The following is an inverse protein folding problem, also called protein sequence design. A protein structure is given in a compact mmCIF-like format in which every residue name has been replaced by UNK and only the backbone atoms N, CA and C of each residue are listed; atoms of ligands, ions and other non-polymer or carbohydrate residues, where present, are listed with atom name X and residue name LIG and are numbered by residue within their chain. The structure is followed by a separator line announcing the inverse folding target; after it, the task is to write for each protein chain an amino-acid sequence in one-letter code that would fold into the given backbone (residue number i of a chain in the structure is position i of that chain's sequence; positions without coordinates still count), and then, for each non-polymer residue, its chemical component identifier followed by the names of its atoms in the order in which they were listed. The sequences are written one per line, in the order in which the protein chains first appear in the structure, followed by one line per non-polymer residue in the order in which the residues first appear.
data_IF_313281666406
#
_entry.id   IF_313281666406
#
_cell.length_a   1.000
_cell.length_b   1.000
_cell.length_c   1.000
_cell.angle_alpha   90.00
_cell.angle_beta   90.00
_cell.angle_gamma   90.00
#
_symmetry.space_group_name_H-M   'P 1'
#
loop_
_entity.id
_entity.type
_entity.pdbx_description
1 polymer ?
#
# COMPACT_ATOMS: atom_id res chain seq x y z
N UNK A 1 59.74 -8.35 -12.14
CA UNK A 1 59.03 -8.87 -10.60
C UNK A 1 57.78 -9.45 -11.42
N UNK A 2 57.15 -10.51 -10.98
CA UNK A 2 56.13 -11.50 -10.95
C UNK A 2 54.94 -11.03 -11.73
N UNK A 3 54.81 -12.15 -12.77
CA UNK A 3 53.62 -13.18 -12.28
C UNK A 3 51.94 -12.68 -12.75
N UNK A 4 51.11 -13.20 -13.55
CA UNK A 4 50.98 -14.48 -13.58
C UNK A 4 49.62 -14.75 -15.03
N UNK A 5 49.33 -15.81 -15.43
CA UNK A 5 48.07 -15.99 -16.26
C UNK A 5 47.09 -15.43 -16.68
N UNK A 6 46.22 -15.34 -18.23
CA UNK A 6 45.55 -16.90 -18.52
C UNK A 6 44.11 -16.42 -18.29
N UNK A 7 43.23 -16.64 -19.40
CA UNK A 7 41.84 -17.85 -18.42
C UNK A 7 41.10 -16.48 -19.92
N UNK A 8 41.13 -16.75 -20.96
CA UNK A 8 40.01 -17.82 -21.77
C UNK A 8 38.88 -17.55 -21.55
N UNK A 9 38.03 -16.41 -22.30
CA UNK A 9 36.48 -16.79 -22.48
C UNK A 9 35.42 -17.61 -23.58
N UNK A 10 35.18 -18.61 -22.98
CA UNK A 10 33.75 -19.54 -24.17
C UNK A 10 33.27 -18.91 -24.21
N UNK A 11 33.08 -18.57 -25.84
CA UNK A 11 31.94 -18.47 -26.88
C UNK A 11 30.97 -19.30 -26.38
N UNK A 12 29.57 -18.51 -26.11
CA UNK A 12 28.41 -19.02 -26.06
C UNK A 12 27.31 -18.03 -26.74
N UNK A 13 27.17 -18.56 -28.28
CA UNK A 13 26.02 -17.59 -29.20
C UNK A 13 24.72 -17.97 -28.78
N UNK A 14 24.16 -16.82 -29.11
CA UNK A 14 22.17 -16.90 -28.97
C UNK A 14 22.16 -17.84 -30.06
N UNK A 15 20.74 -18.74 -28.88
CA UNK A 15 19.64 -18.83 -29.92
C UNK A 15 18.41 -18.55 -29.11
N UNK A 16 18.00 -17.15 -30.02
CA UNK A 16 16.64 -16.81 -29.60
C UNK A 16 15.27 -17.99 -30.29
N UNK A 17 14.35 -17.98 -29.40
CA UNK A 17 12.86 -18.45 -30.37
C UNK A 17 12.01 -18.47 -28.84
N UNK A 18 11.21 -18.18 -28.45
CA UNK A 18 10.17 -16.91 -29.02
C UNK A 18 8.79 -17.10 -28.00
N UNK A 19 8.26 -15.89 -27.84
CA UNK A 19 6.94 -15.21 -26.71
C UNK A 19 5.43 -16.17 -27.33
N UNK A 20 5.31 -16.28 -26.60
CA UNK A 20 3.62 -16.59 -26.92
C UNK A 20 2.88 -17.25 -27.68
N UNK A 21 1.90 -18.36 -26.32
CA UNK A 21 0.48 -17.78 -26.23
C UNK A 21 0.03 -18.79 -25.30
N UNK A 22 -1.38 -18.35 -24.51
CA UNK A 22 -2.36 -18.91 -23.77
C UNK A 22 -2.86 -19.95 -23.92
N UNK A 23 -3.42 -20.78 -22.99
CA UNK A 23 -4.18 -22.06 -22.88
C UNK A 23 -5.08 -21.73 -21.59
N UNK A 24 -6.22 -21.40 -21.97
CA UNK A 24 -7.55 -21.70 -22.80
C UNK A 24 -8.09 -22.56 -21.37
N UNK A 25 -9.70 -21.99 -21.00
CA UNK A 25 -10.42 -22.71 -19.95
C UNK A 25 -10.21 -24.79 -19.64
N UNK A 26 -11.03 -24.81 -18.25
CA UNK A 26 -10.90 -26.52 -18.24
C UNK A 26 -11.85 -26.96 -18.52
N UNK A 27 -12.10 -27.76 -19.48
CA UNK A 27 -13.20 -28.60 -19.71
C UNK A 27 -13.40 -29.85 -18.91
N UNK A 28 -14.10 -30.30 -18.19
CA UNK A 28 -15.00 -31.85 -17.77
C UNK A 28 -14.71 -32.29 -18.30
N UNK A 29 -14.11 -33.90 -18.58
CA UNK A 29 -14.25 -34.60 -19.09
C UNK A 29 -13.93 -36.18 -17.92
N UNK A 30 -14.82 -36.67 -17.28
CA UNK A 30 -15.14 -37.87 -17.17
C UNK A 30 -14.01 -38.87 -17.94
N UNK A 31 -13.32 -39.55 -16.63
CA UNK A 31 -12.54 -40.99 -17.20
C UNK A 31 -12.84 -42.80 -16.38
N UNK A 32 -12.55 -43.65 -16.98
CA UNK A 32 -13.09 -44.91 -16.65
C UNK A 32 -13.52 -45.79 -16.08
N UNK A 33 -14.07 -46.68 -15.17
CA UNK A 33 -14.48 -48.11 -15.07
C UNK A 33 -13.77 -48.78 -15.67
N UNK A 34 -12.97 -49.83 -14.73
CA UNK A 34 -12.72 -51.46 -15.29
C UNK A 34 -12.99 -52.37 -14.44
N UNK A 35 -13.69 -53.19 -14.53
CA UNK A 35 -14.15 -54.11 -13.70
C UNK A 35 -12.81 -55.61 -13.53
N UNK A 36 -12.87 -56.70 -12.36
CA UNK A 36 -12.82 -57.45 -12.42
C UNK A 36 -12.99 -58.29 -11.04
N UNK A 37 -14.27 -58.76 -11.16
CA UNK A 37 -14.57 -59.88 -10.59
C UNK A 37 -13.34 -60.42 -9.62
N UNK A 38 -14.38 -61.41 -8.67
CA UNK A 38 -14.80 -62.67 -8.56
C UNK A 38 -14.42 -62.59 -6.55
N UNK A 39 -15.28 -63.58 -5.91
CA UNK A 39 -16.53 -64.53 -5.69
C UNK A 39 -17.16 -64.33 -4.64
N UNK A 40 -18.23 -64.47 -4.13
CA UNK A 40 -19.45 -65.28 -3.33
C UNK A 40 -19.10 -65.20 -1.56
N UNK A 41 -20.12 -65.21 -0.67
CA UNK A 41 -21.01 -65.78 -0.44
C UNK A 41 -22.23 -65.35 0.54
N UNK A 42 -23.60 -65.42 0.50
CA UNK A 42 -24.54 -64.97 1.47
C UNK A 42 -24.92 -64.56 2.60
N UNK A 43 -25.72 -64.05 2.78
CA UNK A 43 -27.25 -63.56 3.65
C UNK A 43 -27.01 -63.55 5.32
N UNK A 44 -27.47 -62.84 6.08
CA UNK A 44 -29.05 -62.45 6.04
C UNK A 44 -29.16 -61.59 7.51
N UNK A 45 -29.88 -60.31 7.10
CA UNK A 45 -30.92 -59.37 7.50
C UNK A 45 -30.75 -59.51 9.45
N UNK A 46 -31.59 -58.26 9.93
CA UNK A 46 -32.47 -58.08 10.95
C UNK A 46 -32.01 -57.64 12.17
N UNK A 47 -31.74 -56.08 12.48
CA UNK A 47 -32.27 -55.58 13.52
C UNK A 47 -31.50 -55.70 14.75
N UNK A 48 -31.13 -54.70 15.86
CA UNK A 48 -30.80 -54.41 17.33
C UNK A 48 -31.24 -55.30 18.33
N UNK A 49 -31.36 -55.28 19.55
CA UNK A 49 -30.18 -54.21 20.51
C UNK A 49 -29.15 -54.50 21.45
N UNK A 50 -28.19 -53.76 22.00
CA UNK A 50 -27.79 -54.35 23.28
C UNK A 50 -26.24 -54.31 23.46
N UNK A 51 -25.68 -53.05 24.07
CA UNK A 51 -24.89 -52.40 25.19
C UNK A 51 -24.12 -53.21 25.82
N UNK A 52 -22.79 -52.88 25.54
CA UNK A 52 -22.08 -52.31 26.56
C UNK A 52 -20.24 -52.79 25.94
N UNK A 53 -19.31 -51.56 25.67
CA UNK A 53 -18.39 -51.42 26.23
C UNK A 53 -18.04 -50.09 25.80
N UNK A 54 -17.55 -49.06 26.58
CA UNK A 54 -16.78 -48.12 26.00
C UNK A 54 -15.21 -47.78 26.18
N UNK A 55 -14.98 -47.43 24.74
CA UNK A 55 -13.75 -46.48 25.17
C UNK A 55 -13.28 -45.08 24.77
N UNK A 56 -13.51 -44.30 25.98
CA UNK A 56 -12.71 -43.04 26.60
C UNK A 56 -12.83 -42.25 24.72
N UNK A 57 -14.14 -41.47 24.92
CA UNK A 57 -13.79 -40.02 23.79
C UNK A 57 -13.40 -39.13 24.67
N UNK A 58 -12.00 -38.61 24.21
CA UNK A 58 -11.06 -37.58 24.58
C UNK A 58 -12.31 -36.09 24.36
N UNK A 59 -12.60 -35.38 25.38
CA UNK A 59 -13.48 -34.49 25.49
C UNK A 59 -12.72 -33.23 24.63
N UNK A 60 -13.05 -33.43 23.52
CA UNK A 60 -12.81 -31.67 22.73
C UNK A 60 -13.36 -30.49 23.45
N UNK A 61 -12.22 -29.45 23.57
CA UNK A 61 -12.29 -28.63 24.18
C UNK A 61 -13.43 -27.63 23.41
N UNK A 62 -14.85 -27.47 24.18
CA UNK A 62 -15.78 -26.95 23.71
C UNK A 62 -15.63 -25.67 23.35
N UNK A 63 -15.63 -24.81 22.00
CA UNK A 63 -15.77 -23.85 21.55
C UNK A 63 -16.68 -22.87 22.33
N UNK A 64 -16.52 -22.12 22.89
CA UNK A 64 -17.50 -20.95 23.88
C UNK A 64 -18.17 -20.59 22.75
N UNK A 65 -19.60 -20.71 23.50
CA UNK A 65 -21.08 -19.87 21.87
C UNK A 65 -20.32 -18.56 21.81
N UNK A 66 -20.48 -18.95 20.37
CA UNK A 66 -19.95 -17.12 19.73
C UNK A 66 -21.64 -16.81 19.70
N UNK A 67 -21.92 -15.43 20.52
CA UNK A 67 -22.94 -14.48 20.74
C UNK A 67 -23.03 -13.87 19.38
N UNK A 68 -23.57 -13.42 18.33
CA UNK A 68 -23.87 -13.01 17.10
C UNK A 68 -25.48 -12.31 17.43
N UNK A 69 -25.26 -10.78 17.58
CA UNK A 69 -26.16 -9.83 16.87
C UNK A 69 -26.60 -9.51 15.56
N UNK A 70 -27.52 -9.30 15.43
CA UNK A 70 -27.67 -8.86 13.94
C UNK A 70 -28.96 -7.68 13.90
N UNK A 71 -29.14 -6.54 13.33
CA UNK A 71 -29.74 -5.34 13.26
C UNK A 71 -30.02 -5.19 11.41
N UNK A 72 -31.52 -5.16 11.67
CA UNK A 72 -32.37 -4.47 10.34
C UNK A 72 -32.29 -3.95 9.80
N UNK A 73 -31.89 -2.53 10.66
CA UNK A 73 -31.82 -1.24 10.24
C UNK A 73 -30.65 -0.11 10.35
N UNK A 74 -30.93 0.65 9.40
CA UNK A 74 -29.26 1.84 8.91
C UNK A 74 -29.65 2.49 10.30
N UNK A 75 -30.19 2.37 11.56
CA UNK A 75 -29.91 3.65 12.45
C UNK A 75 -28.86 3.39 13.75
N UNK A 76 -27.94 1.88 13.42
CA UNK A 76 -27.03 1.19 14.25
C UNK A 76 -26.04 1.76 13.42
N UNK A 77 -25.52 3.49 13.96
CA UNK A 77 -24.33 4.04 13.43
C UNK A 77 -23.15 4.11 14.44
N UNK A 78 -23.28 3.54 15.64
CA UNK A 78 -22.35 4.04 16.36
C UNK A 78 -21.58 2.07 17.38
N UNK A 79 -20.78 2.61 17.21
CA UNK A 79 -19.38 1.34 17.86
C UNK A 79 -19.19 1.69 19.09
N UNK A 80 -19.92 1.04 20.36
CA UNK A 80 -19.31 1.31 21.63
C UNK A 80 -18.63 0.38 22.46
N UNK A 81 -17.44 0.01 22.61
CA UNK A 81 -16.60 -1.02 23.24
C UNK A 81 -16.22 -0.35 24.55
N UNK A 82 -16.69 -0.53 25.50
CA UNK A 82 -16.16 0.88 26.55
C UNK A 82 -15.88 1.92 27.13
N UNK A 83 -15.11 2.32 26.67
CA UNK A 83 -14.61 3.78 26.12
C UNK A 83 -14.03 4.12 24.83
N UNK A 84 -14.12 3.22 23.81
CA UNK A 84 -14.00 3.61 22.37
C UNK A 84 -15.07 3.86 22.02
N UNK A 85 -15.33 4.95 21.28
CA UNK A 85 -16.59 5.12 20.23
C UNK A 85 -16.48 5.36 19.27
N UNK A 86 -16.86 5.09 17.80
CA UNK A 86 -16.57 5.28 16.69
C UNK A 86 -17.81 5.45 15.80
N UNK A 87 -17.88 6.37 15.39
CA UNK A 87 -19.17 6.53 14.66
C UNK A 87 -18.95 5.98 13.17
N UNK A 88 -19.90 5.15 12.15
CA UNK A 88 -19.51 4.97 11.05
C UNK A 88 -19.86 5.22 10.04
N UNK A 89 -20.37 6.47 10.07
CA UNK A 89 -20.54 7.61 8.87
C UNK A 89 -21.75 6.85 8.68
N UNK A 90 -21.34 6.67 6.79
CA UNK A 90 -22.59 6.18 5.93
C UNK A 90 -22.45 4.75 5.59
N UNK A 91 -21.86 4.06 6.55
CA UNK A 91 -22.16 2.59 6.85
C UNK A 91 -23.24 2.47 7.94
N UNK A 92 -23.88 1.27 8.59
CA UNK A 92 -24.57 0.85 9.36
C UNK A 92 -24.05 -0.54 9.93
N UNK A 93 -24.38 -0.55 10.65
CA UNK A 93 -23.86 -2.09 11.77
C UNK A 93 -24.83 -3.31 11.64
N UNK A 94 -24.63 -4.68 10.60
CA UNK A 94 -25.50 -5.32 9.93
C UNK A 94 -25.24 -6.49 11.15
N UNK A 95 -24.14 -6.77 11.98
CA UNK A 95 -24.02 -7.40 12.60
C UNK A 95 -22.71 -7.50 13.94
N UNK A 96 -22.58 -7.93 15.13
CA UNK A 96 -22.39 -8.18 16.14
C UNK A 96 -21.69 -9.06 16.93
N UNK A 97 -20.44 -9.76 16.47
CA UNK A 97 -19.82 -11.22 16.49
C UNK A 97 -19.32 -11.27 17.71
N UNK A 98 -19.19 -11.80 19.04
CA UNK A 98 -18.93 -11.86 20.34
C UNK A 98 -17.49 -13.12 20.44
N UNK A 99 -16.62 -12.92 20.64
CA UNK A 99 -15.74 -14.09 20.84
C UNK A 99 -14.68 -13.58 21.50
N UNK A 100 -14.41 -14.58 22.91
CA UNK A 100 -13.29 -14.33 23.73
C UNK A 100 -13.35 -13.07 24.16
N UNK A 101 -12.58 -12.34 24.21
CA UNK A 101 -12.38 -10.75 24.54
C UNK A 101 -12.17 -9.84 22.97
N UNK A 102 -12.84 -10.23 21.79
CA UNK A 102 -12.57 -9.30 20.75
C UNK A 102 -14.52 -9.83 20.38
N UNK A 103 -14.76 -8.22 19.64
CA UNK A 103 -16.06 -8.37 19.08
C UNK A 103 -15.75 -7.54 17.37
N UNK A 104 -16.25 -8.25 16.74
CA UNK A 104 -16.15 -7.93 15.44
C UNK A 104 -17.53 -7.38 15.08
N UNK A 105 -17.28 -6.46 14.40
CA UNK A 105 -18.41 -5.79 13.79
C UNK A 105 -18.30 -5.81 12.32
N UNK A 106 -19.45 -6.41 11.30
CA UNK A 106 -19.82 -6.30 10.00
C UNK A 106 -20.95 -4.98 10.09
N UNK A 107 -20.02 -4.03 9.21
CA UNK A 107 -21.23 -3.02 8.38
C UNK A 107 -21.58 -3.10 6.98
N UNK A 108 -22.24 -2.64 7.00
CA UNK A 108 -22.64 -2.22 5.08
C UNK A 108 -22.95 -0.46 4.79
N UNK A 109 -22.91 -0.18 3.92
CA UNK A 109 -23.03 1.28 3.01
C UNK A 109 -24.66 1.30 3.32
N UNK A 110 -24.86 2.57 3.77
CA UNK A 110 -26.22 3.27 3.62
C UNK A 110 -27.19 2.93 2.05
N UNK A 111 -28.17 2.71 1.93
CA UNK A 111 -28.44 3.15 0.69
C UNK A 111 -28.99 4.51 0.09
N UNK A 112 -28.60 4.23 -1.35
CA UNK A 112 -28.60 5.62 -1.49
C UNK A 112 -27.07 6.06 -1.64
N UNK A 113 -26.00 5.88 -0.70
CA UNK A 113 -24.82 5.76 -1.02
C UNK A 113 -24.09 5.15 -2.00
N UNK A 114 -23.48 5.82 -3.01
CA UNK A 114 -22.07 5.26 -3.58
C UNK A 114 -20.31 5.70 -3.24
N UNK A 115 -19.65 4.30 -3.00
CA UNK A 115 -18.53 4.13 -2.42
C UNK A 115 -17.69 2.66 -3.19
N UNK A 116 -16.85 2.95 -3.23
CA UNK A 116 -15.97 1.86 -4.01
C UNK A 116 -16.04 0.66 -3.02
N UNK A 117 -15.80 0.80 -1.46
CA UNK A 117 -15.99 0.11 -0.71
C UNK A 117 -17.36 -0.19 0.15
N UNK A 118 -18.33 -0.86 -0.31
CA UNK A 118 -19.74 -1.13 0.27
C UNK A 118 -19.65 -2.14 1.18
N UNK A 119 -18.88 -2.68 2.29
CA UNK A 119 -18.74 -3.35 3.59
C UNK A 119 -17.66 -3.65 4.19
N UNK A 120 -17.53 -3.18 5.16
CA UNK A 120 -16.27 -3.10 6.22
C UNK A 120 -16.51 -4.39 7.03
N UNK A 121 -15.45 -4.54 8.06
CA UNK A 121 -15.34 -5.43 8.92
C UNK A 121 -14.33 -4.87 10.07
N UNK A 122 -14.56 -4.77 11.10
CA UNK A 122 -13.86 -3.98 12.32
C UNK A 122 -13.96 -4.87 13.82
N UNK A 123 -12.56 -5.61 13.61
CA UNK A 123 -12.36 -6.14 15.16
C UNK A 123 -12.17 -5.68 16.07
N UNK A 124 -12.82 -5.30 17.05
CA UNK A 124 -11.86 -4.74 18.47
C UNK A 124 -11.36 -5.46 19.92
N UNK A 125 -10.68 -5.63 20.37
CA UNK A 125 -10.17 -5.87 21.75
C UNK A 125 -9.75 -5.17 22.56
N UNK A 126 -9.47 -4.68 23.51
CA UNK A 126 -8.77 -4.18 24.37
C UNK A 126 -6.99 -4.78 24.68
N UNK A 127 -6.63 -4.33 24.85
CA UNK A 127 -4.94 -4.64 24.92
C UNK A 127 -4.29 -3.83 25.95
N UNK A 128 -3.26 -4.06 26.12
CA UNK A 128 -2.36 -3.96 27.24
C UNK A 128 -1.29 -2.48 26.81
N UNK A 129 -1.84 -1.55 27.55
CA UNK A 129 -1.06 -0.28 27.16
C UNK A 129 0.44 -0.22 27.12
N UNK A 130 1.17 0.09 26.22
CA UNK A 130 2.53 -0.39 25.93
C UNK A 130 3.23 1.39 26.55
N UNK A 131 4.13 1.55 26.79
CA UNK A 131 5.17 2.41 27.41
C UNK A 131 6.20 2.46 26.25
N UNK A 132 6.18 3.15 25.63
CA UNK A 132 7.12 3.89 24.70
C UNK A 132 7.53 4.73 24.81
N UNK A 133 8.91 4.53 24.80
CA UNK A 133 9.93 5.67 24.70
C UNK A 133 10.49 6.41 23.58
N UNK A 134 10.25 6.09 22.49
CA UNK A 134 10.36 6.97 21.56
C UNK A 134 9.77 6.36 20.28
N UNK A 135 9.59 7.14 19.03
CA UNK A 135 9.15 6.90 17.83
C UNK A 135 9.40 5.50 16.99
N UNK A 136 10.78 5.36 17.32
CA UNK A 136 11.11 4.25 16.41
C UNK A 136 10.95 2.56 17.45
N UNK A 137 10.80 2.15 18.80
CA UNK A 137 10.05 1.72 19.61
C UNK A 137 8.61 1.28 18.78
N UNK A 138 7.42 2.24 18.94
CA UNK A 138 6.72 2.23 18.04
C UNK A 138 6.48 1.60 16.73
N UNK A 139 7.17 2.40 15.94
CA UNK A 139 7.54 1.67 14.51
C UNK A 139 7.98 0.15 14.70
N UNK A 140 8.58 -0.46 15.74
CA UNK A 140 9.24 -1.58 16.05
C UNK A 140 7.82 -2.38 16.20
N UNK A 141 7.47 -1.90 16.97
CA UNK A 141 5.94 -2.74 17.67
C UNK A 141 5.17 -2.64 16.72
N UNK A 142 4.70 -1.70 15.87
CA UNK A 142 3.39 -1.47 14.46
C UNK A 142 4.11 -3.11 13.78
N UNK A 143 5.36 -2.71 13.32
CA UNK A 143 6.19 -3.80 12.69
C UNK A 143 5.78 -5.76 12.64
N UNK A 144 6.11 -5.96 13.98
CA UNK A 144 5.92 -7.13 14.89
C UNK A 144 4.48 -7.31 14.62
N UNK A 145 3.18 -6.64 14.55
CA UNK A 145 1.73 -6.64 13.81
C UNK A 145 1.63 -6.68 12.50
N UNK A 146 2.22 -5.77 12.03
CA UNK A 146 2.34 -6.15 9.78
C UNK A 146 3.64 -5.92 9.62
N UNK A 147 4.21 -7.34 9.42
CA UNK A 147 5.33 -7.35 8.92
C UNK A 147 5.54 -6.70 7.31
N UNK A 148 4.77 -7.22 6.60
CA UNK A 148 4.67 -7.04 5.18
C UNK A 148 4.01 -5.13 4.81
N UNK A 149 4.45 -4.38 5.95
CA UNK A 149 3.07 -3.01 6.26
C UNK A 149 3.48 -2.17 4.79
N UNK A 150 2.45 -1.19 4.51
CA UNK A 150 2.74 -0.55 3.48
C UNK A 150 2.96 1.22 3.97
N UNK A 151 2.26 0.93 5.18
CA UNK A 151 2.32 2.09 5.72
C UNK A 151 1.69 2.11 7.56
N UNK A 152 2.41 3.45 7.61
CA UNK A 152 2.65 3.00 9.04
C UNK A 152 1.93 5.09 9.55
N UNK A 153 1.29 5.22 10.49
CA UNK A 153 0.75 6.65 10.86
C UNK A 153 0.43 6.49 12.44
N UNK A 154 1.74 7.94 12.98
CA UNK A 154 1.39 7.78 14.57
C UNK A 154 0.70 9.06 14.60
N UNK A 155 0.02 9.05 15.79
CA UNK A 155 -0.25 10.32 16.09
C UNK A 155 -0.43 10.29 17.48
N UNK A 156 0.29 11.48 18.01
CA UNK A 156 0.74 11.52 19.62
C UNK A 156 0.20 12.96 20.23
N UNK A 157 -0.09 12.52 21.51
CA UNK A 157 -0.25 13.80 21.87
C UNK A 157 -2.07 14.33 21.63
N UNK A 158 -2.58 13.63 21.19
CA UNK A 158 -3.79 13.50 20.63
C UNK A 158 -4.55 15.34 21.41
N UNK A 159 -4.88 16.39 21.19
CA UNK A 159 -5.85 17.02 21.98
C UNK A 159 -7.12 17.30 21.23
N UNK A 160 -7.59 16.34 20.69
CA UNK A 160 -8.85 16.73 20.66
C UNK A 160 -10.18 16.26 21.27
N UNK A 161 -12.08 15.71 21.35
CA UNK A 161 -12.56 15.95 22.09
C UNK A 161 -13.01 14.35 21.90
N UNK A 162 -12.19 13.74 21.32
CA UNK A 162 -12.49 12.18 21.12
C UNK A 162 -11.81 11.77 22.82
N UNK A 163 -11.08 12.24 23.16
CA UNK A 163 -10.23 11.59 24.51
C UNK A 163 -9.13 10.96 24.45
N UNK A 164 -8.59 10.71 22.77
CA UNK A 164 -7.91 9.27 22.01
C UNK A 164 -6.40 10.43 22.73
N UNK A 165 -5.48 9.97 23.41
CA UNK A 165 -4.50 10.99 23.29
C UNK A 165 -3.21 10.22 22.64
N UNK A 166 -3.51 8.72 22.15
CA UNK A 166 -2.39 8.46 20.79
C UNK A 166 -3.15 7.35 20.27
N UNK A 167 -2.80 7.48 19.00
CA UNK A 167 -3.60 6.15 17.96
C UNK A 167 -2.02 5.77 17.28
N UNK A 168 -1.72 4.74 16.82
CA UNK A 168 -1.19 4.41 15.84
C UNK A 168 -1.79 3.24 14.95
N UNK A 169 -1.32 4.14 13.49
CA UNK A 169 -2.01 2.57 12.74
C UNK A 169 -0.72 1.96 11.77
N UNK A 170 -1.26 0.29 11.22
CA UNK A 170 -0.32 -0.06 10.24
C UNK A 170 -0.94 -0.97 9.27
N UNK A 171 -0.59 -0.38 8.26
CA UNK A 171 -1.30 -0.73 6.98
C UNK A 171 -0.22 -1.60 6.17
N UNK A 172 -1.21 -3.13 5.87
CA UNK A 172 -0.65 -3.88 5.22
C UNK A 172 -1.55 -4.96 4.40
N UNK A 173 -0.97 -5.78 3.53
CA UNK A 173 -1.68 -6.68 2.88
C UNK A 173 -3.19 -6.56 3.07
N UNK A 174 -4.11 -5.49 2.74
CA UNK A 174 -5.85 -5.00 2.72
C UNK A 174 -6.21 -5.54 3.83
N UNK A 175 -5.56 -5.09 4.97
CA UNK A 175 -5.76 -5.10 6.55
C UNK A 175 -4.99 -3.92 7.38
N UNK A 176 -5.81 -2.92 8.17
CA UNK A 176 -4.98 -2.04 8.83
C UNK A 176 -5.16 -2.28 10.29
N UNK A 177 -4.63 -2.81 10.79
CA UNK A 177 -4.29 -2.23 12.54
C UNK A 177 -3.84 -0.87 12.88
N UNK A 178 -4.95 -0.95 14.12
CA UNK A 178 -4.65 0.15 14.79
C UNK A 178 -4.82 -0.02 16.43
N UNK A 179 -3.76 1.04 16.84
CA UNK A 179 -3.85 0.94 18.27
C UNK A 179 -4.46 2.03 18.94
N UNK A 180 -5.58 2.34 19.64
CA UNK A 180 -6.02 3.60 20.06
C UNK A 180 -6.27 3.64 21.44
N UNK A 181 -5.08 4.51 21.99
CA UNK A 181 -5.24 4.77 23.17
C UNK A 181 -5.83 5.54 24.23
N UNK A 182 -6.70 5.73 25.16
CA UNK A 182 -7.09 6.98 25.75
C UNK A 182 -6.07 6.69 27.83
N UNK A 183 -5.69 7.42 28.47
CA UNK A 183 -5.39 7.58 29.60
C UNK A 183 -5.18 6.40 30.19
N UNK A 184 -6.06 5.76 30.56
CA UNK A 184 -5.95 4.31 31.43
C UNK A 184 -5.97 3.18 30.47
N UNK A 185 -6.54 2.96 29.25
CA UNK A 185 -6.93 1.71 28.15
C UNK A 185 -6.38 2.01 26.66
N UNK A 186 -5.79 1.07 26.71
CA UNK A 186 -5.92 0.80 24.80
C UNK A 186 -6.70 -0.24 24.19
N UNK A 187 -7.08 0.04 22.88
CA UNK A 187 -7.89 -1.58 21.86
C UNK A 187 -7.17 -1.60 20.98
N UNK A 188 -6.80 -3.05 20.40
CA UNK A 188 -6.70 -3.39 19.13
C UNK A 188 -7.74 -3.58 18.22
N UNK A 189 -7.77 -2.68 16.99
CA UNK A 189 -9.02 -2.86 16.19
C UNK A 189 -8.26 -3.41 14.84
N UNK A 190 -8.31 -4.26 14.30
CA UNK A 190 -8.52 -4.53 12.94
C UNK A 190 -9.50 -4.66 11.99
N UNK A 191 -9.12 -4.03 10.59
CA UNK A 191 -10.09 -3.38 9.92
C UNK A 191 -9.47 -3.99 8.52
N UNK A 192 -10.63 -4.38 7.76
CA UNK A 192 -10.25 -3.93 6.23
C UNK A 192 -10.44 -2.76 5.92
N UNK A 193 -11.08 -1.89 5.96
CA UNK A 193 -11.27 0.04 5.90
C UNK A 193 -10.47 0.65 6.62
N UNK A 194 -9.06 1.20 5.43
CA UNK A 194 -7.81 1.60 5.84
C UNK A 194 -7.93 3.68 6.26
N UNK A 195 -8.86 3.22 6.28
CA UNK A 195 -9.65 5.32 6.85
C UNK A 195 -10.26 5.61 8.15
N UNK A 196 -10.07 4.54 8.96
CA UNK A 196 -10.81 4.67 10.53
C UNK A 196 -10.22 5.59 10.93
N UNK A 197 -9.05 5.63 11.03
CA UNK A 197 -8.53 7.05 11.88
C UNK A 197 -9.51 8.25 11.95
N UNK A 198 -9.99 8.77 10.87
CA UNK A 198 -10.73 9.78 10.09
C UNK A 198 -12.14 9.68 10.63
N UNK A 199 -12.63 8.18 11.41
CA UNK A 199 -14.14 8.41 11.92
C UNK A 199 -13.39 7.95 13.36
N UNK A 200 -12.14 8.17 13.76
CA UNK A 200 -11.94 7.90 15.71
C UNK A 200 -11.90 8.94 16.20
N UNK A 201 -11.02 9.98 14.53
CA UNK A 201 -10.92 11.63 15.87
C UNK A 201 -12.15 12.54 15.68
N UNK A 202 -12.88 13.55 16.41
CA UNK A 202 -13.55 14.44 16.44
C UNK A 202 -13.15 16.11 14.99
N UNK A 203 -12.00 16.02 15.41
CA UNK A 203 -10.62 17.30 14.60
C UNK A 203 -10.18 16.29 13.79
N UNK A 204 -9.84 16.64 13.03
CA UNK A 204 -8.24 16.37 11.82
C UNK A 204 -7.38 16.41 12.76
N UNK A 205 -6.50 15.76 13.42
CA UNK A 205 -5.07 15.62 13.83
C UNK A 205 -4.24 15.71 12.95
N UNK A 206 -3.43 16.31 13.16
CA UNK A 206 -1.72 16.69 12.19
C UNK A 206 -1.33 15.46 12.69
N UNK A 207 -1.04 14.50 11.66
CA UNK A 207 0.20 13.38 12.04
C UNK A 207 1.73 13.99 12.41
N UNK A 208 2.07 13.11 13.30
CA UNK A 208 3.41 13.70 14.08
C UNK A 208 4.53 12.55 12.77
N UNK A 209 3.69 11.65 12.68
CA UNK A 209 5.06 10.90 11.69
C UNK A 209 4.24 9.74 11.10
N UNK A 210 4.74 9.78 9.75
CA UNK A 210 4.32 8.82 8.58
C UNK A 210 5.67 8.39 8.23
N UNK A 211 5.34 6.87 8.00
CA UNK A 211 6.11 5.77 6.80
C UNK A 211 5.92 4.94 6.23
N UNK A 212 5.82 5.47 4.50
CA UNK A 212 5.27 4.85 3.77
C UNK A 212 6.26 4.04 2.64
N UNK A 213 5.79 2.82 2.50
CA UNK A 213 6.55 2.17 1.46
C UNK A 213 5.88 1.95 0.08
N UNK A 214 6.70 2.36 -0.86
CA UNK A 214 6.13 2.46 -2.32
C UNK A 214 7.31 1.37 -3.07
N UNK A 215 6.42 0.28 -3.45
CA UNK A 215 7.09 -0.32 -4.60
C UNK A 215 7.03 -0.15 -6.14
N UNK A 216 8.09 0.01 -6.75
CA UNK A 216 7.82 0.77 -7.92
C UNK A 216 8.15 -0.66 -8.44
N UNK A 217 7.12 -1.51 -9.28
CA UNK A 217 7.49 -2.13 -10.53
C UNK A 217 8.01 -1.80 -11.86
N UNK A 218 9.39 -2.48 -11.71
CA UNK A 218 9.91 -1.63 -13.08
C UNK A 218 10.14 -2.68 -13.96
N UNK A 219 10.89 -2.92 -15.22
CA UNK A 219 10.57 -3.46 -16.50
C UNK A 219 11.72 -4.52 -15.97
N UNK A 220 11.20 -5.79 -16.57
CA UNK A 220 12.08 -7.08 -16.54
C UNK A 220 11.81 -8.06 -15.06
N UNK A 221 10.85 -7.61 -14.52
CA UNK A 221 10.15 -7.70 -13.08
C UNK A 221 11.21 -7.48 -12.48
N UNK A 222 12.03 -6.32 -12.09
CA UNK A 222 12.64 -5.78 -11.11
C UNK A 222 11.88 -4.75 -10.28
N UNK A 223 12.21 -4.89 -9.17
CA UNK A 223 11.25 -4.06 -7.94
C UNK A 223 12.18 -2.97 -6.90
N UNK A 224 12.32 -1.86 -7.48
CA UNK A 224 12.62 -0.62 -6.71
C UNK A 224 11.98 -0.56 -5.75
N UNK A 225 12.48 -0.22 -4.01
CA UNK A 225 11.63 0.30 -2.99
C UNK A 225 12.21 1.72 -2.35
N UNK A 226 11.03 2.19 -2.24
CA UNK A 226 11.57 3.61 -2.12
C UNK A 226 10.75 3.67 -0.69
N UNK A 227 11.06 3.97 0.82
CA UNK A 227 10.60 4.24 2.03
C UNK A 227 10.89 6.08 2.51
N UNK A 228 9.62 6.35 2.44
CA UNK A 228 9.40 7.68 2.91
C UNK A 228 9.09 7.52 4.19
N UNK A 229 9.99 8.28 5.20
CA UNK A 229 9.74 8.54 6.80
C UNK A 229 9.40 10.37 6.33
N UNK A 230 8.43 10.67 7.20
CA UNK A 230 7.62 12.21 7.47
C UNK A 230 8.00 12.49 9.16
N UNK A 231 8.10 13.41 9.41
CA UNK A 231 8.01 14.02 10.32
C UNK A 231 7.99 15.08 10.39
N UNK A 232 6.51 15.83 11.96
CA UNK A 232 6.18 16.85 11.43
C UNK A 232 6.73 17.74 12.35
N UNK A 233 7.34 17.91 13.49
CA UNK A 233 8.12 17.97 14.67
C UNK A 233 9.52 18.66 13.84
N UNK A 234 9.98 17.64 12.83
CA UNK A 234 11.62 18.01 12.52
C UNK A 234 10.85 18.99 11.14
N UNK A 235 9.56 18.88 10.78
CA UNK A 235 9.62 19.37 9.66
C UNK A 235 10.55 18.88 8.33
N UNK A 236 10.31 17.73 7.94
CA UNK A 236 11.44 16.73 6.96
C UNK A 236 10.72 15.80 6.44
N UNK A 237 11.16 15.24 5.46
CA UNK A 237 10.82 13.98 4.76
C UNK A 237 11.92 13.18 4.33
N UNK A 238 12.37 12.33 4.59
CA UNK A 238 13.53 11.59 4.07
C UNK A 238 13.14 10.22 3.08
N UNK A 239 13.70 9.99 2.49
CA UNK A 239 13.86 8.94 1.46
C UNK A 239 14.77 8.18 1.60
N UNK A 240 14.81 7.16 1.49
CA UNK A 240 15.66 5.63 0.93
C UNK A 240 15.12 4.79 0.04
N UNK A 241 16.35 4.95 -0.85
CA UNK A 241 15.31 4.41 -2.18
C UNK A 241 16.71 3.32 -2.34
N UNK A 242 15.90 2.32 -2.30
CA UNK A 242 16.77 1.09 -3.34
C UNK A 242 16.42 0.35 -4.50
N UNK A 243 17.09 0.85 -5.68
CA UNK A 243 16.56 0.00 -7.18
C UNK A 243 16.69 -1.23 -7.26
N UNK A 244 15.88 -1.56 -7.58
CA UNK A 244 15.41 -3.16 -7.97
C UNK A 244 16.50 -3.55 -8.61
N UNK A 245 17.11 -3.26 -9.99
CA UNK A 245 18.18 -3.33 -11.05
C UNK A 245 19.48 -3.08 -9.89
N UNK A 246 20.66 -3.58 -10.16
CA UNK A 246 21.83 -3.26 -9.87
C UNK A 246 21.85 -3.03 -8.26
N UNK A 247 21.12 -2.97 -7.45
CA UNK A 247 20.91 -2.71 -5.86
C UNK A 247 21.11 -1.72 -5.12
N UNK A 248 21.32 -0.24 -5.97
CA UNK A 248 22.55 0.73 -5.54
C UNK A 248 21.39 1.45 -4.63
N UNK A 249 21.57 2.07 -3.83
CA UNK A 249 20.84 3.31 -2.41
C UNK A 249 20.75 3.95 -2.33
N UNK A 250 20.06 5.18 -2.42
CA UNK A 250 20.37 6.56 -2.51
C UNK A 250 19.73 7.08 -1.16
N UNK A 251 19.77 8.27 -0.74
CA UNK A 251 19.36 8.62 0.28
C UNK A 251 18.67 10.09 -0.11
N UNK A 252 17.42 10.76 -0.08
CA UNK A 252 17.07 12.20 -0.25
C UNK A 252 16.76 12.67 1.17
N UNK A 253 16.53 13.80 1.23
CA UNK A 253 15.45 14.94 2.73
C UNK A 253 15.06 15.79 1.62
N UNK A 254 13.45 15.87 1.97
CA UNK A 254 13.38 16.59 1.67
C UNK A 254 12.72 17.64 3.27
N UNK A 255 13.46 18.84 3.55
CA UNK A 255 13.12 19.94 4.49
C UNK A 255 11.83 20.77 3.57
N UNK A 256 10.85 21.36 5.18
CA UNK A 256 9.58 21.98 5.04
C UNK A 256 9.94 22.75 5.65
N UNK A 257 10.19 24.25 5.12
CA UNK A 257 9.91 25.93 5.18
C UNK A 257 8.73 25.90 5.75
N UNK A 258 8.76 27.10 5.66
CA UNK A 258 7.60 28.15 6.20
C UNK A 258 6.66 28.40 5.11
N UNK A 259 5.60 28.73 4.98
CA UNK A 259 4.51 28.80 3.70
C UNK A 259 4.88 27.88 2.46
N UNK A 260 4.66 26.53 2.31
CA UNK A 260 4.71 25.80 1.69
C UNK A 260 5.94 25.54 0.83
N UNK A 261 7.68 26.36 1.67
CA UNK A 261 8.71 26.31 0.69
C UNK A 261 9.35 25.11 1.29
N UNK A 262 9.72 24.08 -0.05
CA UNK A 262 10.52 22.87 -0.02
C UNK A 262 11.56 22.95 -0.50
N UNK A 263 12.60 22.04 0.32
CA UNK A 263 14.06 22.07 -0.28
C UNK A 263 14.48 20.69 -0.32
N UNK A 264 14.23 19.94 -1.54
CA UNK A 264 14.78 18.76 -1.46
C UNK A 264 16.63 18.77 -1.59
N UNK A 265 17.25 17.42 -1.14
CA UNK A 265 18.64 17.10 -1.13
C UNK A 265 19.07 15.77 -1.16
N UNK A 266 19.33 15.69 -2.11
CA UNK A 266 19.63 13.89 -2.35
C UNK A 266 21.03 13.84 -2.60
N UNK A 267 21.75 12.97 -1.51
CA UNK A 267 22.99 12.98 -1.48
C UNK A 267 23.33 11.77 -2.08
N UNK A 268 24.18 11.44 -2.96
CA UNK A 268 25.07 9.75 -3.68
C UNK A 268 26.74 10.08 -3.18
N UNK A 269 27.20 8.86 -3.55
CA UNK A 269 29.00 8.89 -3.77
C UNK A 269 30.06 10.19 -4.18
N UNK A 270 29.31 10.60 -5.79
CA UNK A 270 29.28 11.46 -6.57
C UNK A 270 29.12 13.07 -6.16
N UNK A 271 28.49 13.07 -5.04
CA UNK A 271 27.81 14.45 -4.21
C UNK A 271 26.69 14.71 -3.97
N UNK A 272 25.96 16.12 -3.73
CA UNK A 272 24.91 16.90 -3.60
C UNK A 272 24.28 17.06 -4.55
N UNK A 273 22.79 17.13 -4.66
CA UNK A 273 21.95 17.42 -5.91
C UNK A 273 20.81 18.20 -4.65
N UNK A 274 20.38 19.71 -4.98
CA UNK A 274 19.58 20.76 -3.93
C UNK A 274 18.74 20.89 -5.10
N UNK A 275 17.37 20.77 -5.11
CA UNK A 275 16.17 21.46 -5.63
C UNK A 275 15.26 22.01 -4.59
N UNK A 276 14.72 23.13 -5.28
CA UNK A 276 14.01 24.02 -4.46
C UNK A 276 12.44 24.07 -5.07
N UNK A 277 11.43 24.41 -3.82
CA UNK A 277 10.31 24.91 -4.91
C UNK A 277 9.00 24.92 -4.03
N UNK A 278 8.03 25.59 -4.44
CA UNK A 278 6.99 26.03 -3.38
C UNK A 278 5.64 25.08 -3.67
N UNK A 279 5.27 24.40 -2.36
CA UNK A 279 3.50 23.54 -2.96
C UNK A 279 2.42 23.90 -2.11
N UNK A 280 1.43 23.19 -1.84
CA UNK A 280 0.48 23.13 -0.96
C UNK A 280 0.99 21.39 0.03
N UNK A 281 1.22 20.81 -0.42
CA UNK A 281 1.46 19.33 -0.18
C UNK A 281 3.18 19.21 -0.20
N UNK A 282 3.60 18.28 0.72
CA UNK A 282 4.47 17.25 0.52
C UNK A 282 4.53 16.52 -0.44
N UNK A 283 3.12 15.41 -0.44
CA UNK A 283 2.79 14.69 -1.68
C UNK A 283 3.04 14.77 -2.94
N UNK A 284 2.95 16.49 -3.48
CA UNK A 284 3.13 16.98 -4.60
C UNK A 284 4.15 16.97 -5.21
N UNK A 285 5.48 17.54 -4.14
CA UNK A 285 6.77 17.86 -4.34
C UNK A 285 7.78 16.54 -5.04
N UNK A 286 7.84 15.79 -4.61
CA UNK A 286 8.70 14.57 -5.24
C UNK A 286 8.51 13.45 -5.68
N UNK A 287 8.21 12.72 -6.43
CA UNK A 287 7.60 11.35 -6.44
C UNK A 287 8.91 10.40 -7.52
N UNK A 288 8.27 8.98 -6.99
CA UNK A 288 9.27 8.28 -7.67
C UNK A 288 8.54 7.05 -8.36
N UNK A 289 9.14 6.67 -9.65
CA UNK A 289 8.27 6.13 -10.75
C UNK A 289 9.32 5.88 -12.25
N UNK A 290 9.58 4.41 -12.37
CA UNK A 290 10.34 4.27 -13.39
C UNK A 290 9.28 4.84 -14.68
N UNK A 291 9.84 5.82 -15.50
CA UNK A 291 9.35 6.42 -16.51
C UNK A 291 9.67 6.67 -17.83
N UNK A 292 11.20 5.71 -18.09
CA UNK A 292 11.45 5.10 -19.25
C UNK A 292 11.03 3.74 -19.11
N UNK A 293 11.22 2.99 -18.48
CA UNK A 293 11.17 1.47 -18.34
C UNK A 293 11.97 0.78 -18.58
N UNK A 294 12.86 1.18 -17.94
CA UNK A 294 14.46 0.49 -18.00
C UNK A 294 14.58 -0.08 -16.65
N UNK A 295 14.03 -0.37 -15.84
CA UNK A 295 14.33 -0.95 -14.44
C UNK A 295 15.07 -0.61 -13.27
N UNK A 296 15.21 0.79 -13.49
CA UNK A 296 15.38 1.42 -12.08
C UNK A 296 14.13 3.07 -11.78
N UNK A 297 14.25 2.98 -10.50
CA UNK A 297 13.32 4.05 -10.09
C UNK A 297 13.80 5.42 -10.40
N UNK A 298 13.00 6.12 -11.12
CA UNK A 298 13.59 7.68 -11.61
C UNK A 298 12.99 8.55 -10.25
N UNK A 299 13.04 10.27 -10.87
CA UNK A 299 12.76 11.39 -9.71
C UNK A 299 11.61 12.10 -10.78
N UNK A 300 10.56 12.68 -10.40
CA UNK A 300 9.69 13.53 -10.70
C UNK A 300 10.26 14.22 -9.62
N UNK A 301 10.42 15.78 -9.97
CA UNK A 301 10.27 16.82 -9.12
C UNK A 301 9.52 18.13 -9.49
N UNK A 302 8.44 18.31 -8.31
CA UNK A 302 7.33 19.54 -8.77
C UNK A 302 8.54 21.29 -8.86
N UNK A 303 8.73 21.35 -10.21
CA UNK A 303 9.87 22.54 -10.40
C UNK A 303 8.96 24.06 -9.82
N UNK A 304 7.51 24.19 -10.64
CA UNK A 304 6.32 24.87 -10.31
C UNK A 304 5.08 24.48 -9.95
N UNK A 305 4.23 24.93 -8.78
CA UNK A 305 3.12 24.69 -8.42
C UNK A 305 2.47 25.74 -9.36
N UNK A 306 1.35 25.12 -9.83
CA UNK A 306 -0.01 26.11 -10.80
C UNK A 306 -1.20 25.30 -10.37
N UNK A 307 -2.48 26.53 -10.45
CA UNK A 307 -3.51 26.35 -10.36
C UNK A 307 -4.39 25.45 -11.09
N UNK A 308 -3.72 25.05 -12.73
CA UNK A 308 -4.55 24.29 -13.35
C UNK A 308 -3.32 23.46 -14.04
N UNK A 309 -2.05 23.45 -13.76
CA UNK A 309 -0.91 21.89 -13.98
C UNK A 309 -0.07 22.55 -12.99
N UNK A 310 0.51 21.44 -12.62
CA UNK A 310 2.23 21.55 -11.85
C UNK A 310 2.86 21.84 -13.37
N UNK A 311 4.05 21.83 -12.51
CA UNK A 311 5.36 21.89 -13.91
C UNK A 311 6.17 21.09 -12.96
N UNK A 312 6.80 19.95 -13.91
CA UNK A 312 7.67 19.30 -13.08
C UNK A 312 9.12 19.04 -13.54
N UNK A 313 9.86 18.80 -12.94
CA UNK A 313 11.13 18.45 -13.96
C UNK A 313 11.49 17.12 -13.72
N UNK A 314 11.81 16.33 -14.36
CA UNK A 314 11.81 14.49 -14.78
C UNK A 314 13.68 14.27 -14.26
N UNK A 315 13.76 13.58 -13.74
CA UNK A 315 15.50 12.85 -13.57
C UNK A 315 15.26 11.56 -13.44
N UNK A 316 15.95 10.58 -14.38
CA UNK A 316 16.42 9.26 -15.08
C UNK A 316 17.70 8.98 -14.29
N UNK A 317 17.22 7.86 -14.03
CA UNK A 317 18.72 7.43 -12.97
C UNK A 317 19.47 6.74 -14.21
N UNK A 318 20.95 6.89 -14.21
CA UNK A 318 22.03 6.54 -15.23
C UNK A 318 22.96 5.41 -14.70
N UNK A 319 22.87 4.57 -15.08
CA UNK A 319 23.34 3.30 -14.25
C UNK A 319 25.03 3.36 -14.57
N UNK A 320 25.35 4.27 -15.48
CA UNK A 320 27.05 4.63 -15.58
C UNK A 320 27.85 5.42 -14.85
N UNK A 321 27.00 6.46 -14.65
CA UNK A 321 26.98 7.44 -14.04
C UNK A 321 27.07 7.46 -12.06
N UNK A 322 25.63 6.11 -12.21
CA UNK A 322 25.30 5.98 -10.75
C UNK A 322 24.66 7.61 -10.20
N UNK A 323 23.90 7.98 -10.73
CA UNK A 323 23.31 9.17 -10.39
C UNK A 323 22.28 9.60 -11.22
N UNK A 324 21.05 10.57 -10.73
CA UNK A 324 20.25 11.29 -11.53
C UNK A 324 20.19 11.81 -12.16
N UNK A 325 19.79 11.98 -13.71
CA UNK A 325 20.16 13.01 -14.75
C UNK A 325 19.34 13.51 -15.08
N UNK A 326 19.05 14.98 -15.05
CA UNK A 326 17.85 15.57 -15.99
C UNK A 326 17.75 15.15 -17.31
N UNK A 327 15.99 14.92 -17.75
CA UNK A 327 15.39 15.18 -18.61
C UNK A 327 15.64 16.32 -19.35
N UNK A 328 15.97 16.23 -20.48
CA UNK A 328 15.69 16.98 -21.55
C UNK A 328 14.48 17.02 -21.70
N UNK A 329 13.83 17.79 -21.74
CA UNK A 329 12.26 18.34 -22.75
C UNK A 329 11.88 19.84 -22.68
N UNK A 330 11.11 19.76 -24.32
CA UNK A 330 10.83 21.66 -24.81
C UNK A 330 9.45 22.08 -24.09
N UNK A 331 8.99 20.56 -23.90
CA UNK A 331 7.57 20.71 -23.75
C UNK A 331 7.51 21.23 -21.84
N UNK A 332 6.28 21.95 -21.47
CA UNK A 332 5.64 21.44 -19.88
C UNK A 332 5.25 20.11 -19.27
N UNK A 333 5.85 19.36 -18.41
CA UNK A 333 5.78 18.27 -18.01
C UNK A 333 4.80 18.68 -16.98
N UNK A 334 3.79 18.02 -17.04
CA UNK A 334 2.56 18.24 -16.50
C UNK A 334 1.68 16.88 -15.37
N UNK A 335 0.92 16.83 -15.65
CA UNK A 335 0.20 15.09 -15.13
C UNK A 335 0.24 14.37 -16.23
N UNK A 336 1.60 13.29 -16.16
CA UNK A 336 1.35 12.48 -17.39
C UNK A 336 1.64 11.12 -16.93
N UNK A 337 0.96 10.39 -18.11
CA UNK A 337 0.24 8.83 -18.03
C UNK A 337 2.39 7.83 -18.50
N UNK A 338 2.99 7.27 -18.19
CA UNK A 338 4.34 6.22 -18.88
C UNK A 338 3.20 5.09 -19.35
N UNK A 339 4.11 5.16 -20.69
CA UNK A 339 4.09 3.89 -21.31
C UNK A 339 5.30 3.72 -22.19
N UNK A 340 5.36 2.01 -22.51
CA UNK A 340 6.57 1.50 -23.16
C UNK A 340 6.98 2.40 -24.81
N UNK A 341 8.20 3.14 -23.92
CA UNK A 341 8.77 3.75 -25.24
C UNK A 341 8.15 5.50 -25.61
N UNK A 342 7.01 6.04 -24.73
CA UNK A 342 6.43 7.21 -24.69
C UNK A 342 5.39 7.38 -23.01
N UNK A 343 5.47 8.90 -23.06
CA UNK A 343 4.75 9.52 -22.11
C UNK A 343 3.68 9.74 -22.91
N UNK A 344 2.64 9.90 -22.21
CA UNK A 344 1.28 10.80 -22.77
C UNK A 344 1.30 11.83 -21.44
N UNK A 345 1.27 13.14 -21.78
CA UNK A 345 1.38 14.59 -20.73
C UNK A 345 -0.07 15.19 -21.03
N UNK A 346 -0.57 15.47 -20.31
CA UNK A 346 -1.99 16.31 -20.02
C UNK A 346 -1.63 17.64 -19.43
N UNK A 347 -2.19 18.65 -20.40
CA UNK A 347 -1.63 20.09 -20.02
C UNK A 347 -2.83 20.81 -20.14
N UNK A 348 -3.62 21.12 -18.94
CA UNK A 348 -4.73 21.80 -19.19
C UNK A 348 -4.80 22.87 -19.76
N UNK A 349 -6.13 23.48 -20.51
CA UNK A 349 -5.92 24.97 -20.51
C UNK A 349 -7.43 25.92 -19.68
N UNK A 350 -8.48 24.49 -19.15
CA UNK A 350 -8.98 25.10 -18.33
C UNK A 350 -9.65 23.24 -17.23
N UNK A 351 -10.79 23.71 -16.72
CA UNK A 351 -10.95 22.69 -15.71
C UNK A 351 -11.62 21.47 -16.60
N UNK A 352 -12.01 21.45 -17.99
CA UNK A 352 -13.07 20.85 -18.92
C UNK A 352 -12.28 20.63 -20.41
N UNK A 353 -10.89 21.68 -20.18
CA UNK A 353 -10.47 21.35 -21.84
C UNK A 353 -8.58 21.28 -21.66
N UNK A 354 -8.01 21.02 -22.66
CA UNK A 354 -6.88 21.03 -22.61
C UNK A 354 -6.01 20.21 -23.43
N UNK A 355 -4.48 20.12 -23.73
CA UNK A 355 -4.09 19.17 -24.86
C UNK A 355 -3.35 18.11 -24.19
N UNK A 356 -3.55 17.18 -25.07
CA UNK A 356 -3.12 15.61 -24.57
C UNK A 356 -1.86 15.56 -25.88
N UNK A 357 -0.41 15.30 -25.30
CA UNK A 357 0.81 15.58 -25.92
C UNK A 357 1.30 14.03 -25.93
N UNK A 358 1.57 13.06 -26.80
CA UNK A 358 2.48 12.29 -27.01
C UNK A 358 4.28 12.27 -27.12
N UNK A 359 4.63 12.29 -26.40
CA UNK A 359 6.16 12.35 -25.70
C UNK A 359 7.20 11.51 -26.08
N UNK A 360 7.90 11.42 -27.04
CA UNK A 360 8.72 9.84 -27.50
C UNK A 360 10.30 9.77 -26.67
N UNK A 361 10.88 9.13 -26.25
CA UNK A 361 12.07 8.96 -25.84
C UNK A 361 13.32 9.21 -26.96
N UNK A 362 14.00 10.19 -26.83
CA UNK A 362 15.34 9.83 -27.77
C UNK A 362 16.48 10.42 -26.69
N UNK A 363 16.73 8.89 -26.22
CA UNK A 363 18.17 8.87 -25.23
C UNK A 363 17.34 9.09 -24.39
N UNK A 364 18.45 10.13 -23.72
CA UNK A 364 18.05 11.29 -22.42
C UNK A 364 16.66 12.45 -22.62
N UNK A 365 16.37 12.65 -23.82
CA UNK A 365 15.65 13.67 -24.44
C UNK A 365 13.91 13.41 -24.66
N UNK A 366 13.16 13.85 -24.33
CA UNK A 366 11.53 13.72 -24.74
C UNK A 366 11.19 14.59 -25.80
N UNK A 367 11.07 13.93 -26.74
CA UNK A 367 10.71 14.69 -27.86
C UNK A 367 8.84 14.85 -28.23
N UNK A 368 8.51 16.14 -28.50
CA UNK A 368 6.94 15.96 -29.09
C UNK A 368 6.33 15.29 -30.37
N UNK A 369 6.02 13.91 -30.57
CA UNK A 369 5.71 13.41 -31.44
C UNK A 369 3.94 13.86 -31.98
N UNK A 370 3.30 14.51 -31.42
CA UNK A 370 2.17 14.77 -31.51
C UNK A 370 1.36 15.50 -30.70
N UNK A 371 0.24 16.11 -31.23
CA UNK A 371 -0.70 16.98 -30.08
C UNK A 371 -2.25 16.59 -30.25
N UNK A 372 -3.09 16.64 -29.51
CA UNK A 372 -4.62 16.40 -29.79
C UNK A 372 -5.28 17.19 -28.55
N UNK A 373 -6.32 18.38 -29.06
CA UNK A 373 -6.87 18.97 -27.72
C UNK A 373 -7.98 18.15 -27.72
N UNK A 374 -8.63 18.25 -26.07
CA UNK A 374 -9.93 17.40 -25.09
C UNK A 374 -10.77 18.31 -25.37
N UNK A 375 -11.59 17.93 -24.64
CA UNK A 375 -12.88 18.59 -24.58
C UNK A 375 -13.63 17.56 -23.50
N UNK A 376 -13.81 17.44 -22.24
CA UNK A 376 -14.79 17.12 -21.01
C UNK A 376 -16.21 17.65 -21.40
N UNK A 377 -16.96 16.66 -21.71
CA UNK A 377 -18.67 17.38 -21.98
C UNK A 377 -19.12 17.64 -20.39
#
# INVERSE_FOLDING_TARGET
MNRILIGVIITAVMMLVGCNKAVTEPQVVISPVVDEKKEDINIEKTEQPERSEQPEQTVNPTSLPVDIKTYEDETHKKIIYSKLTLDTGSYHIVSETSKDNAVTYKCEIDKGTTRPKTNMFITIQETKKQDFQDVESIVAYLRDISPDYENILIYSNVTDDSGIIDLYSVEGVGLTNYIVCYSEVCYLMESDFNVLDSYLFQNNPSEDYKIQQQKIECADSFTSLVNKTFSSKDKKAEFAIAQGKGGAKYYAQLNIGDKGEYQLTLKNEQGEMTLSTFASSVDEVVKFLDVNLDGYADMQFLNQAGALNNIYDLYIWDELTKNFVKVKCEEMLSNFEVYDGYLINWVKDNIQSGVKQKLIWDKNTLIKESEETYETN
#
